data_IF_968259734354
#
_entry.id   IF_968259734354
#
_cell.length_a   1.000
_cell.length_b   1.000
_cell.length_c   1.000
_cell.angle_alpha   90.00
_cell.angle_beta   90.00
_cell.angle_gamma   90.00
#
_symmetry.space_group_name_H-M   'P 1'
#
loop_
_entity.id
_entity.type
_entity.pdbx_description
1 polymer ?
#
# COMPACT_ATOMS: atom_id res chain seq x y z
N UNK A 1 -35.78 -18.67 21.35
CA UNK A 1 -36.93 -18.83 19.96
C UNK A 1 -36.25 -17.85 18.69
N UNK A 2 -35.69 -16.75 19.16
CA UNK A 2 -35.24 -15.77 18.08
C UNK A 2 -33.89 -16.27 17.38
N UNK A 3 -32.97 -16.87 18.17
CA UNK A 3 -31.86 -16.83 17.73
C UNK A 3 -31.56 -18.44 16.42
N UNK A 4 -32.46 -19.20 16.89
CA UNK A 4 -32.68 -20.57 16.29
C UNK A 4 -33.41 -20.36 15.08
N UNK A 5 -34.46 -19.33 15.01
CA UNK A 5 -35.16 -18.51 13.54
C UNK A 5 -34.05 -18.10 12.92
N UNK A 6 -33.34 -17.32 13.09
CA UNK A 6 -32.48 -16.30 12.59
C UNK A 6 -31.30 -17.29 11.74
N UNK A 7 -31.08 -18.32 12.48
CA UNK A 7 -29.57 -19.62 12.26
C UNK A 7 -30.25 -20.45 11.43
N UNK A 8 -31.62 -21.11 11.08
CA UNK A 8 -32.44 -21.50 9.97
C UNK A 8 -32.30 -20.80 8.62
N UNK A 9 -32.28 -19.17 8.77
CA UNK A 9 -32.93 -18.33 8.19
C UNK A 9 -31.01 -18.42 7.46
N UNK A 10 -30.34 -17.90 8.10
CA UNK A 10 -29.24 -18.02 7.35
C UNK A 10 -28.56 -19.88 6.91
N UNK A 11 -28.71 -20.96 7.41
CA UNK A 11 -29.04 -22.54 6.86
C UNK A 11 -29.66 -22.36 5.40
N UNK A 12 -30.84 -21.39 5.41
CA UNK A 12 -31.55 -21.68 4.33
C UNK A 12 -31.06 -20.62 3.18
N UNK A 13 -30.64 -19.63 3.63
CA UNK A 13 -29.98 -18.87 2.71
C UNK A 13 -28.66 -19.06 1.90
N UNK A 14 -27.70 -20.27 2.68
CA UNK A 14 -26.73 -20.96 2.36
C UNK A 14 -26.87 -22.78 1.66
N UNK A 15 -28.26 -22.41 0.77
CA UNK A 15 -28.44 -23.52 0.33
C UNK A 15 -28.32 -25.25 0.97
N UNK A 16 -28.84 -24.91 2.36
CA UNK A 16 -29.07 -26.25 3.47
C UNK A 16 -27.19 -26.51 3.55
N UNK A 17 -25.93 -25.68 3.71
CA UNK A 17 -24.95 -25.93 3.96
C UNK A 17 -24.82 -24.98 4.97
N UNK A 18 -23.78 -25.38 5.89
CA UNK A 18 -23.31 -24.63 7.30
C UNK A 18 -22.54 -22.78 6.87
N UNK A 19 -23.65 -21.77 7.59
CA UNK A 19 -23.08 -20.56 6.87
C UNK A 19 -21.34 -20.17 7.21
N UNK A 20 -20.83 -19.75 6.53
CA UNK A 20 -20.04 -19.52 6.93
C UNK A 20 -19.46 -19.02 7.92
N UNK A 21 -17.69 -20.12 8.53
CA UNK A 21 -17.67 -19.59 10.16
C UNK A 21 -17.98 -19.90 10.73
N UNK A 22 -19.47 -21.23 10.83
CA UNK A 22 -20.12 -21.86 11.70
C UNK A 22 -19.14 -23.44 11.53
N UNK A 23 -19.05 -24.09 12.24
CA UNK A 23 -18.45 -25.46 12.43
C UNK A 23 -19.41 -26.52 13.53
N UNK A 24 -19.52 -27.53 13.07
CA UNK A 24 -20.75 -28.63 13.29
C UNK A 24 -20.41 -28.85 14.99
N UNK A 25 -20.88 -28.94 15.85
CA UNK A 25 -20.58 -28.69 17.89
C UNK A 25 -19.84 -27.30 18.23
N UNK A 26 -19.06 -26.54 17.76
CA UNK A 26 -18.54 -25.35 17.78
C UNK A 26 -19.03 -24.17 17.87
N UNK A 27 -20.17 -24.12 16.75
CA UNK A 27 -20.88 -22.89 16.48
C UNK A 27 -20.02 -21.68 16.02
N UNK A 28 -20.40 -20.60 15.48
CA UNK A 28 -19.44 -19.93 14.72
C UNK A 28 -18.21 -19.34 15.66
N UNK A 29 -16.82 -19.66 14.82
CA UNK A 29 -15.80 -19.85 15.14
C UNK A 29 -15.01 -18.78 14.99
N UNK A 30 -14.40 -17.57 15.62
CA UNK A 30 -13.70 -16.67 14.74
C UNK A 30 -12.46 -17.34 14.34
N UNK A 31 -11.63 -16.76 13.26
CA UNK A 31 -10.37 -17.40 12.52
C UNK A 31 -9.65 -16.92 14.47
N UNK A 32 -8.93 -18.41 14.73
CA UNK A 32 -8.12 -18.33 15.49
C UNK A 32 -6.80 -16.98 14.71
N UNK A 33 -6.81 -16.01 15.82
CA UNK A 33 -5.52 -14.30 15.43
C UNK A 33 -4.71 -14.82 15.81
N UNK A 34 -3.35 -14.53 15.09
CA UNK A 34 -2.35 -14.65 15.78
C UNK A 34 -2.43 -13.56 17.11
N UNK A 35 -2.02 -13.62 18.37
CA UNK A 35 -1.78 -12.89 19.30
C UNK A 35 -1.06 -11.49 18.63
N UNK A 36 0.36 -12.01 17.77
CA UNK A 36 0.94 -11.26 17.37
C UNK A 36 0.98 -10.25 15.97
N UNK A 37 -0.16 -10.94 15.56
CA UNK A 37 -0.39 -10.36 14.47
C UNK A 37 -1.37 -8.32 14.59
N UNK A 38 -0.46 -8.17 13.62
CA UNK A 38 -0.91 -6.35 13.73
C UNK A 38 -1.63 -6.10 12.47
N UNK A 39 -2.42 -4.91 12.59
CA UNK A 39 -2.78 -3.93 11.39
C UNK A 39 -1.51 -3.99 10.63
N UNK A 40 -2.16 -3.72 9.18
CA UNK A 40 -0.73 -3.34 8.56
C UNK A 40 -0.23 -2.46 8.63
N UNK A 41 -1.13 -1.46 8.52
CA UNK A 41 -0.16 0.16 8.52
C UNK A 41 0.31 0.33 10.41
N UNK A 42 -0.14 -0.44 11.24
CA UNK A 42 0.51 -0.47 12.87
C UNK A 42 1.98 -1.48 12.67
N UNK A 43 1.98 -2.04 11.89
CA UNK A 43 3.42 -2.72 11.66
C UNK A 43 4.36 -1.57 10.88
N UNK A 44 3.54 -1.27 9.89
CA UNK A 44 4.85 -0.42 8.91
C UNK A 44 4.87 0.42 9.83
N UNK A 45 4.11 1.56 10.13
CA UNK A 45 4.45 2.54 11.30
C UNK A 45 5.78 2.24 12.17
N UNK A 46 5.76 0.88 12.90
CA UNK A 46 6.41 0.42 13.99
C UNK A 46 7.77 0.33 13.52
N UNK A 47 7.68 -0.11 12.45
CA UNK A 47 8.69 -0.70 11.06
C UNK A 47 9.88 0.85 10.98
N UNK A 48 8.98 1.90 10.31
CA UNK A 48 9.66 2.76 9.98
C UNK A 48 10.85 3.83 11.10
N UNK A 49 9.69 3.64 12.56
CA UNK A 49 9.57 4.40 13.43
C UNK A 49 11.31 3.85 14.19
N UNK A 50 11.37 2.40 13.78
CA UNK A 50 13.23 2.08 14.40
C UNK A 50 14.06 1.53 13.58
N UNK A 51 13.83 2.67 11.71
CA UNK A 51 14.92 2.91 10.54
C UNK A 51 16.23 3.14 11.64
N UNK A 52 17.65 2.60 11.77
CA UNK A 52 18.96 3.19 12.28
C UNK A 52 19.50 3.48 10.59
N UNK A 53 20.15 4.60 10.81
CA UNK A 53 20.71 5.23 9.77
C UNK A 53 20.31 5.90 8.82
N UNK A 54 19.17 6.38 8.90
CA UNK A 54 18.03 7.05 7.92
C UNK A 54 18.21 8.40 7.92
N UNK A 55 18.11 9.31 6.91
CA UNK A 55 18.05 10.66 7.61
C UNK A 55 16.30 10.86 8.10
N UNK A 56 15.97 11.73 9.24
CA UNK A 56 14.47 12.15 9.72
C UNK A 56 13.71 12.48 8.24
N UNK A 57 14.22 13.33 7.69
CA UNK A 57 13.24 13.50 6.25
C UNK A 57 12.79 12.48 5.51
N UNK A 58 14.00 11.39 5.46
CA UNK A 58 13.76 10.11 5.01
C UNK A 58 12.75 9.22 6.04
N UNK A 59 12.85 9.47 7.15
CA UNK A 59 11.96 8.51 8.20
C UNK A 59 10.42 9.44 8.03
N UNK A 60 10.31 10.65 7.70
CA UNK A 60 8.89 11.18 7.69
C UNK A 60 8.00 10.97 6.00
N UNK A 61 9.12 11.27 5.64
CA UNK A 61 8.60 10.44 3.80
C UNK A 61 8.32 9.36 3.62
N UNK A 62 8.78 8.12 4.26
CA UNK A 62 8.28 7.07 4.80
C UNK A 62 6.80 6.64 5.65
N UNK A 63 6.79 7.38 6.46
CA UNK A 63 5.64 7.56 7.11
C UNK A 63 4.10 7.83 6.44
N UNK A 64 4.63 9.36 5.72
CA UNK A 64 3.78 9.53 4.67
C UNK A 64 3.34 8.77 3.25
N UNK A 65 4.22 7.72 3.10
CA UNK A 65 3.92 6.99 1.84
C UNK A 65 3.32 5.74 2.97
N UNK A 66 3.45 5.65 4.28
CA UNK A 66 2.31 4.64 5.08
C UNK A 66 1.13 4.90 4.94
N UNK A 67 0.93 6.00 5.23
CA UNK A 67 -0.43 7.11 5.72
C UNK A 67 -1.14 7.16 4.68
N UNK A 68 -0.53 7.37 3.78
CA UNK A 68 -1.31 7.77 2.27
C UNK A 68 -1.66 6.58 1.07
N UNK A 69 -0.70 5.44 1.40
CA UNK A 69 -0.56 4.89 -0.11
C UNK A 69 -0.77 2.99 0.37
N UNK A 70 0.00 2.97 1.59
CA UNK A 70 -0.08 1.40 2.38
C UNK A 70 -1.27 1.37 3.18
N UNK A 71 -1.75 2.48 3.73
CA UNK A 71 -3.07 2.80 4.23
C UNK A 71 -4.13 2.33 3.47
N UNK A 72 -4.75 1.74 2.11
CA UNK A 72 -5.17 1.68 1.44
C UNK A 72 -5.40 0.06 1.05
N UNK A 73 -4.80 -0.44 0.96
CA UNK A 73 -4.62 -1.94 1.13
C UNK A 73 -5.78 -2.96 2.29
N UNK A 74 -6.58 -3.57 0.99
CA UNK A 74 -7.19 -4.31 2.38
C UNK A 74 -7.40 -5.72 1.62
N UNK A 75 -7.35 -6.77 2.67
CA UNK A 75 -7.01 -7.72 2.11
C UNK A 75 -9.01 -8.58 1.30
N UNK A 76 -8.71 -9.10 0.49
CA UNK A 76 -9.85 -9.87 -0.05
C UNK A 76 -9.65 -11.27 -0.10
N UNK A 77 -10.35 -12.32 0.75
CA UNK A 77 -10.18 -13.34 0.98
C UNK A 77 -10.57 -14.23 -0.33
N UNK A 78 -10.67 -15.40 -0.77
CA UNK A 78 -11.08 -16.27 -1.80
C UNK A 78 -12.47 -16.16 -2.06
N UNK A 79 -13.14 -15.85 -1.02
CA UNK A 79 -14.62 -16.28 -1.26
C UNK A 79 -15.29 -14.77 -1.72
N UNK A 80 -14.12 -13.96 -1.81
CA UNK A 80 -14.61 -12.44 -2.15
C UNK A 80 -14.69 -11.35 -1.04
N UNK A 81 -15.10 -11.80 0.44
CA UNK A 81 -15.05 -10.42 1.25
C UNK A 81 -13.63 -10.19 1.65
N UNK A 82 -14.12 -8.67 2.03
CA UNK A 82 -13.08 -7.67 2.03
C UNK A 82 -12.73 -7.54 3.43
N UNK A 83 -11.65 -7.57 3.85
CA UNK A 83 -11.43 -7.54 5.52
C UNK A 83 -10.28 -6.53 5.62
N UNK A 84 -9.95 -5.83 6.85
CA UNK A 84 -8.64 -5.25 7.33
C UNK A 84 -7.73 -5.63 6.62
N UNK A 85 -6.40 -4.92 6.27
CA UNK A 85 -5.29 -5.77 5.91
C UNK A 85 -4.30 -5.88 7.50
N UNK A 86 -3.88 -7.09 7.17
CA UNK A 86 -3.02 -7.30 8.30
C UNK A 86 -1.71 -8.05 7.71
N UNK A 87 -0.76 -7.42 8.84
CA UNK A 87 0.99 -7.92 8.50
C UNK A 87 0.82 -9.93 8.25
N UNK A 88 -0.22 -10.35 8.91
CA UNK A 88 -0.31 -11.61 8.31
C UNK A 88 -1.15 -12.21 7.28
N UNK A 89 -2.23 -11.50 7.20
CA UNK A 89 -3.34 -12.18 6.17
C UNK A 89 -3.24 -11.71 4.76
N UNK A 90 -2.32 -10.37 4.37
CA UNK A 90 -1.70 -9.95 3.15
C UNK A 90 -1.31 -10.78 2.33
N UNK A 91 -1.79 -10.93 1.36
CA UNK A 91 -1.50 -11.64 0.19
C UNK A 91 -0.86 -10.93 -1.25
N UNK A 92 -0.04 -11.65 -2.06
CA UNK A 92 0.26 -10.98 -3.17
C UNK A 92 -0.77 -11.01 -4.62
N UNK A 93 -2.01 -11.00 -4.04
CA UNK A 93 -3.34 -10.89 -5.37
C UNK A 93 -3.62 -9.17 -4.36
N UNK A 94 -3.89 -9.11 -3.42
CA UNK A 94 -4.06 -7.75 -2.72
C UNK A 94 -2.41 -6.92 -2.59
N UNK A 95 -1.39 -7.10 -2.78
CA UNK A 95 -0.43 -6.37 -3.11
C UNK A 95 -0.67 -5.90 -4.89
N UNK A 96 -1.14 -6.82 -5.77
CA UNK A 96 -1.19 -6.96 -7.61
C UNK A 96 -2.52 -5.42 -7.07
N UNK A 97 -3.47 -6.07 -7.00
CA UNK A 97 -4.69 -4.84 -6.89
C UNK A 97 -4.11 -3.76 -6.34
N UNK A 98 -3.30 -3.55 -4.83
CA UNK A 98 -3.24 -1.99 -5.00
C UNK A 98 -1.92 -1.85 -5.92
N UNK A 99 -1.14 -2.28 -6.51
CA UNK A 99 -0.60 -1.57 -7.36
C UNK A 99 -1.24 -1.40 -8.79
N UNK A 100 -1.93 -2.28 -8.89
CA UNK A 100 -3.43 -1.51 -9.91
C UNK A 100 -4.25 -0.65 -9.63
N UNK A 101 -4.32 -0.06 -8.39
CA UNK A 101 -5.23 1.27 -7.97
C UNK A 101 -4.09 1.97 -8.26
N UNK A 102 -2.70 1.84 -8.06
CA UNK A 102 -1.62 3.54 -7.93
C UNK A 102 -1.70 3.57 -9.82
N UNK A 103 -1.72 2.92 -10.44
CA UNK A 103 -1.61 2.97 -11.79
C UNK A 103 -2.71 3.75 -12.68
N UNK A 104 -4.34 3.39 -12.10
CA UNK A 104 -5.39 3.78 -12.58
C UNK A 104 -5.88 5.11 -11.47
N UNK A 105 -4.98 5.44 -10.42
CA UNK A 105 -5.82 6.33 -9.37
C UNK A 105 -7.40 6.69 -9.31
N UNK A 106 -7.35 7.71 -9.20
CA UNK A 106 -9.21 7.55 -7.95
C UNK A 106 -10.06 8.35 -8.52
N UNK A 107 -11.36 8.47 -9.39
CA UNK A 107 -12.00 9.94 -9.87
C UNK A 107 -12.53 9.64 -9.01
N UNK A 108 -13.33 10.87 -8.50
CA UNK A 108 -14.83 11.26 -8.16
C UNK A 108 -15.77 10.95 -8.93
N UNK A 109 -16.65 9.99 -8.97
CA UNK A 109 -18.01 9.35 -9.92
C UNK A 109 -19.01 10.52 -9.90
N UNK A 110 -19.19 11.55 -8.77
CA UNK A 110 -19.67 12.52 -8.96
C UNK A 110 -19.42 14.14 -9.54
N UNK A 111 -17.94 14.63 -9.41
CA UNK A 111 -17.48 15.87 -9.49
C UNK A 111 -16.49 15.19 -11.17
N UNK A 112 -16.48 14.48 -11.36
CA UNK A 112 -14.66 13.75 -12.48
C UNK A 112 -13.36 14.47 -12.07
N UNK A 113 -13.36 14.76 -10.94
CA UNK A 113 -12.13 15.10 -10.34
C UNK A 113 -11.44 14.30 -9.70
N UNK A 114 -9.77 14.15 -9.55
CA UNK A 114 -9.20 13.12 -9.12
C UNK A 114 -9.10 12.94 -8.13
N UNK A 115 -9.84 12.27 -6.95
CA UNK A 115 -9.35 12.09 -5.91
C UNK A 115 -8.04 11.38 -5.85
N UNK A 116 -7.49 10.73 -6.64
CA UNK A 116 -6.31 10.44 -6.40
C UNK A 116 -5.84 10.24 -7.73
N UNK A 117 -4.43 10.99 -8.07
CA UNK A 117 -4.06 11.18 -9.39
C UNK A 117 -3.16 9.49 -9.62
N UNK A 118 -2.84 9.07 -10.88
CA UNK A 118 -2.34 8.38 -11.29
C UNK A 118 -1.04 8.06 -10.92
N UNK A 119 -0.50 7.17 -10.10
CA UNK A 119 1.13 7.33 -9.82
C UNK A 119 2.15 6.83 -11.03
N UNK A 120 3.03 8.03 -10.71
CA UNK A 120 4.52 7.63 -11.41
C UNK A 120 5.03 5.83 -11.46
N UNK A 121 5.32 5.26 -12.17
CA UNK A 121 6.12 4.13 -12.73
C UNK A 121 7.22 3.88 -10.93
N UNK A 122 8.12 5.15 -10.93
CA UNK A 122 8.89 5.53 -9.82
C UNK A 122 8.30 5.03 -8.90
N UNK A 123 7.03 6.56 -8.47
CA UNK A 123 6.63 6.33 -7.20
C UNK A 123 6.46 4.78 -6.83
N UNK A 124 5.09 4.31 -7.92
CA UNK A 124 4.68 2.93 -7.38
C UNK A 124 6.01 2.16 -7.15
N UNK A 125 7.00 1.81 -7.87
CA UNK A 125 7.89 1.69 -7.68
C UNK A 125 8.80 1.49 -6.04
N UNK A 126 8.74 2.71 -6.12
CA UNK A 126 9.73 3.11 -4.38
C UNK A 126 8.58 2.59 -3.19
N UNK A 127 7.60 3.06 -3.55
CA UNK A 127 6.34 2.22 -2.53
C UNK A 127 6.31 0.65 -2.46
N UNK A 128 6.25 0.55 -3.43
CA UNK A 128 6.28 -1.70 -3.76
C UNK A 128 7.79 -1.62 -2.64
N UNK A 129 9.09 -0.82 -2.90
CA UNK A 129 10.05 -1.63 -1.89
C UNK A 129 9.67 -1.03 -0.59
N UNK A 130 8.99 0.33 -0.73
CA UNK A 130 8.89 0.38 1.03
C UNK A 130 8.12 -0.67 1.72
N UNK A 131 7.28 -1.38 0.95
CA UNK A 131 6.10 -2.21 1.46
C UNK A 131 7.22 -3.88 1.58
N UNK A 132 7.90 -4.32 0.36
CA UNK A 132 8.69 -5.08 0.41
C UNK A 132 9.73 -5.24 1.79
N UNK A 133 10.44 -4.12 1.92
CA UNK A 133 10.80 -4.68 3.12
C UNK A 133 10.47 -4.62 4.46
N UNK A 134 9.10 -3.89 4.86
CA UNK A 134 8.23 -3.72 6.11
C UNK A 134 7.53 -5.38 6.12
N UNK A 135 7.37 -6.01 5.27
CA UNK A 135 6.85 -7.24 4.90
C UNK A 135 7.89 -8.39 5.59
N UNK A 136 9.23 -8.09 4.91
CA UNK A 136 10.68 -8.57 4.78
C UNK A 136 10.92 -8.66 6.73
N UNK A 137 10.32 -7.51 6.95
CA UNK A 137 10.98 -7.20 8.59
C UNK A 137 10.32 -8.35 9.72
N UNK A 138 8.64 -8.75 9.06
CA UNK A 138 7.90 -9.68 9.61
C UNK A 138 7.95 -10.84 9.35
N UNK A 139 8.86 -11.15 8.30
CA UNK A 139 9.41 -12.50 8.31
C UNK A 139 10.65 -12.23 9.21
N UNK A 140 11.33 -11.66 9.01
CA UNK A 140 12.72 -11.65 9.92
C UNK A 140 12.78 -11.40 11.21
N UNK A 141 11.06 -11.15 11.68
CA UNK A 141 10.75 -11.17 13.63
C UNK A 141 11.00 -12.07 14.22
N UNK A 142 11.02 -12.39 15.07
CA UNK A 142 10.83 -13.85 16.12
C UNK A 142 10.12 -13.70 17.42
N UNK A 143 9.01 -14.23 17.47
CA UNK A 143 8.90 -14.91 16.28
C UNK A 143 8.49 -14.40 15.01
N UNK A 144 9.01 -15.21 14.00
CA UNK A 144 7.97 -14.40 12.59
C UNK A 144 6.79 -14.74 12.34
N UNK A 145 6.27 -13.06 12.07
CA UNK A 145 4.85 -12.93 11.37
C UNK A 145 3.91 -13.66 10.24
N UNK A 146 5.12 -13.87 9.25
CA UNK A 146 4.75 -14.47 7.98
C UNK A 146 5.90 -15.32 7.20
N UNK A 147 5.74 -16.11 6.73
CA UNK A 147 6.64 -17.54 6.28
C UNK A 147 7.15 -16.60 4.41
N UNK A 148 6.68 -16.24 4.08
CA UNK A 148 6.39 -15.10 2.41
C UNK A 148 6.18 -13.86 2.24
N UNK A 149 6.96 -13.35 1.57
CA UNK A 149 6.67 -12.49 1.48
C UNK A 149 5.46 -11.90 0.22
N UNK A 150 4.95 -11.08 0.29
CA UNK A 150 3.85 -11.63 -0.55
C UNK A 150 4.28 -9.98 -1.90
N UNK A 151 4.82 -9.42 -1.79
CA UNK A 151 5.12 -8.42 -2.52
C UNK A 151 6.18 -9.02 -3.87
N UNK A 152 6.78 -10.69 -3.46
CA UNK A 152 7.30 -11.20 -4.16
C UNK A 152 6.83 -11.62 -5.53
N UNK A 153 7.43 -11.30 -6.78
CA UNK A 153 7.04 -11.76 -8.12
C UNK A 153 6.11 -10.76 -8.49
N UNK A 154 5.59 -9.75 -7.63
CA UNK A 154 4.81 -8.39 -8.41
C UNK A 154 6.02 -8.17 -9.67
N UNK A 155 4.72 -7.74 -10.93
CA UNK A 155 5.01 -7.14 -11.54
C UNK A 155 4.95 -5.68 -11.22
N UNK A 156 5.67 -4.77 -11.91
CA UNK A 156 5.25 -3.30 -11.54
C UNK A 156 5.33 -2.94 -12.80
N UNK A 157 4.78 -1.51 -12.94
CA UNK A 157 5.05 -0.66 -14.35
C UNK A 157 6.22 0.05 -14.17
N UNK A 158 6.48 -0.40 -15.92
CA UNK A 158 8.16 0.54 -16.32
C UNK A 158 8.04 1.52 -16.51
N UNK A 159 9.23 2.07 -16.46
CA UNK A 159 9.47 3.46 -16.47
C UNK A 159 9.49 3.90 -18.01
N UNK A 160 9.77 3.07 -19.01
CA UNK A 160 9.84 3.11 -20.47
C UNK A 160 8.02 2.81 -21.36
N UNK A 161 7.44 2.49 -20.35
CA UNK A 161 5.47 2.62 -20.63
C UNK A 161 4.57 4.34 -20.64
N UNK A 162 5.80 5.13 -19.82
CA UNK A 162 5.09 6.56 -20.21
C UNK A 162 6.03 7.41 -20.25
N UNK A 163 6.05 8.83 -20.77
CA UNK A 163 7.25 10.24 -21.16
C UNK A 163 7.51 9.82 -19.96
N UNK A 164 8.96 9.46 -19.36
CA UNK A 164 10.19 9.95 -18.69
C UNK A 164 9.98 11.35 -20.24
N UNK A 165 10.14 12.73 -19.51
CA UNK A 165 10.41 13.46 -19.46
C UNK A 165 12.06 13.55 -19.42
N UNK A 166 12.63 13.55 -20.54
CA UNK A 166 14.26 13.24 -20.38
C UNK A 166 15.17 14.56 -19.11
N UNK A 167 15.41 14.47 -18.36
CA UNK A 167 16.33 15.45 -17.57
C UNK A 167 17.61 16.08 -18.73
N UNK A 168 16.96 17.20 -19.55
CA UNK A 168 18.21 17.43 -20.02
C UNK A 168 18.80 18.54 -19.81
N UNK A 169 20.70 19.32 -19.68
CA UNK A 169 21.04 20.01 -19.18
C UNK A 169 20.52 21.14 -19.95
N UNK A 170 20.28 22.12 -19.50
CA UNK A 170 20.05 23.63 -19.92
C UNK A 170 21.10 23.97 -20.80
N UNK A 171 20.90 24.43 -22.25
CA UNK A 171 21.75 24.83 -23.25
C UNK A 171 22.46 26.34 -22.59
N UNK A 172 23.95 26.92 -23.02
CA UNK A 172 23.64 28.17 -22.33
C UNK A 172 22.76 29.04 -22.42
N UNK A 173 22.13 29.54 -23.41
CA UNK A 173 21.69 30.16 -23.87
C UNK A 173 20.15 30.19 -23.20
N UNK A 174 19.87 29.50 -22.80
CA UNK A 174 18.60 29.05 -22.04
C UNK A 174 18.81 29.41 -20.60
N UNK A 175 20.19 28.75 -19.94
CA UNK A 175 20.75 29.08 -18.70
C UNK A 175 20.66 30.98 -18.85
N UNK A 176 21.31 31.17 -19.73
CA UNK A 176 21.48 33.23 -20.13
C UNK A 176 20.27 33.87 -19.89
N UNK A 177 19.30 33.27 -20.14
CA UNK A 177 17.84 33.59 -20.12
C UNK A 177 17.15 33.78 -19.06
N UNK A 178 17.14 32.54 -18.17
CA UNK A 178 16.96 32.09 -16.82
C UNK A 178 17.45 33.62 -15.69
N UNK A 179 19.29 33.55 -16.13
CA UNK A 179 19.70 34.34 -15.00
C UNK A 179 19.36 35.50 -15.21
N UNK A 180 18.90 36.49 -16.89
CA UNK A 180 18.18 37.20 -16.78
C UNK A 180 17.02 37.54 -15.85
N UNK A 181 16.14 36.83 -15.43
CA UNK A 181 14.83 36.50 -14.73
C UNK A 181 14.89 36.33 -13.63
N UNK A 182 15.97 36.25 -13.19
CA UNK A 182 16.37 35.69 -11.49
C UNK A 182 16.47 36.96 -11.18
N UNK A 183 15.54 37.46 -10.44
CA UNK A 183 15.72 39.26 -9.48
C UNK A 183 16.70 39.53 -8.85
N UNK A 184 17.03 38.35 -7.59
CA UNK A 184 17.80 38.48 -6.48
C UNK A 184 19.07 38.40 -7.43
N UNK A 185 20.00 39.17 -6.87
CA UNK A 185 21.44 39.29 -6.94
C UNK A 185 22.28 38.37 -6.34
N UNK A 186 21.96 38.19 -5.51
CA UNK A 186 23.04 37.02 -4.53
C UNK A 186 22.73 35.55 -5.15
N UNK A 187 21.32 35.22 -5.59
CA UNK A 187 20.99 34.46 -6.34
C UNK A 187 22.29 34.06 -7.87
N UNK A 188 22.19 35.17 -8.53
CA UNK A 188 23.17 35.22 -10.09
C UNK A 188 24.74 34.79 -9.61
N UNK A 189 24.90 35.34 -8.24
CA UNK A 189 26.88 35.23 -7.77
C UNK A 189 26.99 33.92 -7.73
N UNK A 190 26.16 33.12 -6.87
CA UNK A 190 26.15 31.60 -6.75
C UNK A 190 26.16 30.84 -7.32
N UNK A 191 25.88 30.89 -9.01
CA UNK A 191 25.95 30.43 -9.99
C UNK A 191 27.03 30.36 -10.86
N UNK A 192 28.31 30.89 -10.47
CA UNK A 192 29.42 31.31 -11.33
C UNK A 192 30.66 31.02 -10.42
#
# INVERSE_FOLDING_TARGET
MEQADAFKKLVDAHKQQWPFGWVPGQGFVEPERDPDDAPLTDWARRYVDRLTGIDPRTRDDYRREVDRHISLMVHTTRSGQVMPATIANITADDVQDWVRLQEAGEHDPKVGRWVRRPASPKSTANRHGLLWCIVQAAIDADPPLRTKNCCANTRLPRVDDGTSEEMVFLEQEEYQLLRRHIPDAAARDLAD
#
